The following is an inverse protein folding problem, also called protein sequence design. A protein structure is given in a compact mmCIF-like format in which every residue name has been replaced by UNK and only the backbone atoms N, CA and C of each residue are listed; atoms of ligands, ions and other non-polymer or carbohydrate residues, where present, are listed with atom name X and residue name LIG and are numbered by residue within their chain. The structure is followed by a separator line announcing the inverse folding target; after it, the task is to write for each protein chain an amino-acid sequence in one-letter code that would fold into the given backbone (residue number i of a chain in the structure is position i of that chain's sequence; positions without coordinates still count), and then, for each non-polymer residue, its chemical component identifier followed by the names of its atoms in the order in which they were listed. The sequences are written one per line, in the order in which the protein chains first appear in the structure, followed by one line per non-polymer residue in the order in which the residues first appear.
data_IF_175272013626
#
_entry.id   IF_175272013626
#
_cell.length_a   1.000
_cell.length_b   1.000
_cell.length_c   1.000
_cell.angle_alpha   90.00
_cell.angle_beta   90.00
_cell.angle_gamma   90.00
#
_symmetry.space_group_name_H-M   'P 1'
#
loop_
_entity.id
_entity.type
_entity.pdbx_description
1 polymer ?
2 polymer ?
3 non-polymer ?
4 non-polymer ?
5 non-polymer ?
6 non-polymer ?
7 non-polymer ?
8 non-polymer ?
9 non-polymer ?
10 non-polymer ?
11 water ?
#
# COMPACT_ATOMS: atom_id res chain seq x y z
CA UNK A 1 11.42 -19.14 -18.02
C UNK A 1 10.90 -18.08 -17.05
N UNK A 2 10.87 -16.80 -17.47
CA UNK A 2 10.35 -15.76 -16.59
C UNK A 2 8.84 -15.83 -16.50
N UNK A 3 8.25 -15.22 -15.47
CA UNK A 3 6.81 -15.08 -15.41
C UNK A 3 6.43 -13.75 -16.03
N UNK A 4 5.36 -13.74 -16.82
CA UNK A 4 4.93 -12.54 -17.53
C UNK A 4 3.59 -11.98 -17.07
N UNK A 5 3.37 -10.69 -17.32
CA UNK A 5 2.18 -10.01 -16.89
C UNK A 5 1.45 -9.59 -18.11
N UNK A 6 0.16 -9.92 -18.22
CA UNK A 6 -0.56 -9.74 -19.51
C UNK A 6 -1.69 -8.76 -19.44
N UNK A 7 -1.86 -7.96 -20.49
CA UNK A 7 -3.00 -7.05 -20.59
C UNK A 7 -4.19 -7.85 -21.12
N UNK A 8 -5.40 -7.44 -20.78
CA UNK A 8 -6.56 -8.10 -21.36
C UNK A 8 -6.75 -7.65 -22.81
N UNK A 9 -6.31 -6.43 -23.12
N UNK B 1 10.28 -26.49 -20.31
CA UNK B 1 11.46 -26.68 -21.13
C UNK B 1 12.59 -27.32 -20.36
N UNK B 2 13.79 -27.27 -20.90
CA UNK B 2 14.95 -27.85 -20.20
C UNK B 2 15.66 -26.83 -19.34
N UNK B 3 15.43 -25.55 -19.61
CA UNK B 3 16.03 -24.51 -18.77
C UNK B 3 15.57 -24.66 -17.34
N UNK B 4 16.50 -24.62 -16.41
CA UNK B 4 16.17 -24.65 -15.00
C UNK B 4 16.84 -23.51 -14.25
N UNK B 5 16.20 -23.07 -13.18
CA UNK B 5 16.78 -22.06 -12.32
C UNK B 5 17.75 -22.68 -11.32
N UNK B 6 18.66 -21.85 -10.80
CA UNK B 6 19.55 -22.22 -9.71
C UNK B 6 18.99 -21.79 -8.37
N UNK B 7 19.15 -22.62 -7.34
CA UNK B 7 18.83 -22.24 -5.98
C UNK B 7 17.37 -22.30 -5.59
N UNK B 8 17.06 -21.76 -4.42
CA UNK B 8 15.71 -21.88 -3.85
C UNK B 8 14.75 -20.74 -4.18
N UNK B 9 15.18 -19.82 -5.05
CA UNK B 9 14.31 -18.77 -5.59
C UNK B 9 13.87 -17.74 -4.57
N UNK B 10 14.74 -17.51 -3.59
CA UNK B 10 14.57 -16.39 -2.68
C UNK B 10 15.95 -15.78 -2.41
N UNK B 11 15.98 -14.51 -2.00
CA UNK B 11 17.25 -13.85 -1.72
C UNK B 11 17.72 -14.23 -0.33
N UNK B 12 19.03 -14.26 -0.14
CA UNK B 12 19.62 -14.64 1.15
C UNK B 12 20.52 -13.55 1.73
N UNK B 13 20.27 -12.32 1.31
CA UNK B 13 20.86 -11.15 1.95
C UNK B 13 19.77 -10.08 1.99
N UNK B 14 19.94 -9.06 2.82
CA UNK B 14 18.85 -8.12 3.05
C UNK B 14 18.89 -6.88 2.18
N UNK B 15 20.09 -6.45 1.76
CA UNK B 15 20.19 -5.27 0.91
C UNK B 15 20.26 -5.67 -0.56
N UNK B 16 19.11 -5.64 -1.20
CA UNK B 16 18.95 -6.04 -2.59
C UNK B 16 19.31 -4.85 -3.46
N UNK B 17 20.22 -5.04 -4.41
CA UNK B 17 20.63 -3.94 -5.27
C UNK B 17 19.92 -4.00 -6.61
N UNK B 18 19.71 -2.84 -7.23
CA UNK B 18 19.11 -2.83 -8.56
C UNK B 18 19.78 -1.83 -9.47
N UNK B 19 19.85 -2.18 -10.75
CA UNK B 19 20.46 -1.34 -11.77
C UNK B 19 19.45 -1.06 -12.87
N UNK B 20 19.20 0.21 -13.13
CA UNK B 20 18.37 0.59 -14.27
C UNK B 20 19.29 0.69 -15.48
N UNK B 21 19.18 -0.30 -16.37
CA UNK B 21 20.10 -0.43 -17.50
C UNK B 21 19.81 0.59 -18.60
N UNK B 22 18.53 0.92 -18.75
CA UNK B 22 18.10 1.89 -19.75
C UNK B 22 16.73 2.43 -19.41
N UNK B 23 16.24 3.35 -20.24
CA UNK B 23 15.00 4.04 -19.97
C UNK B 23 14.06 4.02 -21.16
N UNK B 24 12.76 3.95 -20.89
CA UNK B 24 11.78 4.27 -21.91
C UNK B 24 11.77 5.78 -22.07
N UNK B 25 11.48 6.25 -23.28
CA UNK B 25 11.34 7.69 -23.50
C UNK B 25 9.95 8.20 -23.12
N UNK B 26 9.07 7.31 -22.69
CA UNK B 26 7.67 7.68 -22.49
C UNK B 26 7.42 8.65 -21.32
N UNK B 27 8.32 8.65 -20.33
CA UNK B 27 8.18 9.47 -19.13
C UNK B 27 9.54 10.08 -18.81
N UNK B 28 9.58 11.19 -18.06
CA UNK B 28 10.89 11.72 -17.64
C UNK B 28 11.68 10.69 -16.85
N UNK B 29 12.99 10.71 -16.98
CA UNK B 29 13.83 9.74 -16.26
C UNK B 29 13.62 9.75 -14.75
N UNK B 30 13.48 10.93 -14.15
CA UNK B 30 13.28 11.00 -12.71
C UNK B 30 11.94 10.42 -12.30
N UNK B 31 10.97 10.52 -13.21
CA UNK B 31 9.63 9.98 -12.98
C UNK B 31 9.66 8.46 -13.06
N UNK B 32 10.44 7.92 -13.97
CA UNK B 32 10.64 6.48 -14.04
C UNK B 32 11.35 5.98 -12.78
N UNK B 33 12.41 6.69 -12.38
CA UNK B 33 13.15 6.30 -11.17
C UNK B 33 12.22 6.24 -9.96
N UNK B 34 11.35 7.25 -9.86
CA UNK B 34 10.43 7.33 -8.73
C UNK B 34 9.38 6.23 -8.76
N UNK B 35 8.90 5.91 -9.95
CA UNK B 35 7.91 4.84 -10.09
C UNK B 35 8.52 3.52 -9.61
N UNK B 36 9.77 3.27 -9.99
CA UNK B 36 10.46 2.07 -9.51
C UNK B 36 10.70 2.11 -8.01
N UNK B 37 11.10 3.27 -7.49
CA UNK B 37 11.31 3.39 -6.05
C UNK B 37 10.03 3.15 -5.26
N UNK B 38 8.90 3.67 -5.75
CA UNK B 38 7.62 3.48 -5.07
C UNK B 38 7.21 1.99 -5.12
N UNK B 39 7.51 1.32 -6.22
CA UNK B 39 7.20 -0.10 -6.35
C UNK B 39 8.02 -0.92 -5.36
N UNK B 40 9.31 -0.62 -5.24
CA UNK B 40 10.13 -1.28 -4.23
C UNK B 40 9.66 -0.95 -2.80
N UNK B 41 9.18 0.27 -2.56
CA UNK B 41 8.75 0.68 -1.22
C UNK B 41 7.53 -0.11 -0.74
N UNK B 42 6.69 -0.52 -1.69
CA UNK B 42 5.59 -1.43 -1.41
C UNK B 42 6.10 -2.70 -0.74
N UNK B 43 7.16 -3.26 -1.30
CA UNK B 43 7.68 -4.51 -0.79
C UNK B 43 8.60 -4.34 0.40
N UNK B 44 9.35 -3.24 0.45
CA UNK B 44 10.25 -3.07 1.59
C UNK B 44 9.49 -2.91 2.89
N UNK B 45 8.29 -2.32 2.84
CA UNK B 45 7.52 -2.10 4.06
C UNK B 45 7.12 -3.41 4.75
N UNK B 46 6.94 -4.47 3.96
CA UNK B 46 6.41 -5.73 4.49
C UNK B 46 7.44 -6.86 4.56
N UNK B 47 8.71 -6.54 4.31
CA UNK B 47 9.78 -7.56 4.35
C UNK B 47 10.98 -6.97 5.08
N UNK B 48 11.96 -7.82 5.45
CA UNK B 48 13.18 -7.26 6.04
C UNK B 48 14.15 -6.72 5.00
N UNK B 49 13.70 -6.57 3.76
CA UNK B 49 14.59 -6.15 2.67
C UNK B 49 14.67 -4.64 2.50
N UNK B 50 15.85 -4.17 2.06
CA UNK B 50 15.99 -2.81 1.60
C UNK B 50 16.40 -2.87 0.14
N UNK B 51 16.10 -1.82 -0.63
CA UNK B 51 16.45 -1.82 -2.05
C UNK B 51 17.32 -0.65 -2.39
N UNK B 52 18.52 -0.92 -2.89
CA UNK B 52 19.51 0.14 -3.14
C UNK B 52 19.85 0.24 -4.60
N UNK B 53 19.72 1.44 -5.16
CA UNK B 53 20.05 1.63 -6.55
C UNK B 53 21.56 1.61 -6.71
N UNK B 54 22.05 0.80 -7.64
CA UNK B 54 23.48 0.80 -7.98
C UNK B 54 23.64 1.13 -9.46
N UNK B 55 24.88 1.29 -9.90
CA UNK B 55 25.14 1.86 -11.22
C UNK B 55 26.08 1.03 -12.07
N UNK B 56 26.05 -0.28 -11.86
CA UNK B 56 26.73 -1.22 -12.75
C UNK B 56 25.93 -2.50 -12.80
N UNK B 57 26.23 -3.37 -13.76
CA UNK B 57 25.49 -4.62 -13.88
C UNK B 57 25.80 -5.60 -12.74
N UNK B 58 26.65 -5.17 -11.81
CA UNK B 58 26.88 -5.89 -10.58
C UNK B 58 25.71 -5.64 -9.62
N UNK B 59 24.51 -6.09 -10.01
CA UNK B 59 23.31 -5.84 -9.22
C UNK B 59 22.46 -7.09 -9.15
N UNK B 60 21.71 -7.25 -8.07
CA UNK B 60 20.81 -8.39 -7.94
C UNK B 60 19.73 -8.33 -9.02
N UNK B 61 19.02 -7.21 -9.07
CA UNK B 61 17.92 -7.00 -10.01
C UNK B 61 18.36 -6.01 -11.08
N UNK B 62 18.54 -6.49 -12.32
CA UNK B 62 18.77 -5.60 -13.46
C UNK B 62 17.44 -5.29 -14.12
N UNK B 63 17.16 -3.98 -14.29
CA UNK B 63 15.92 -3.53 -14.92
C UNK B 63 16.21 -3.07 -16.34
N UNK B 64 15.42 -3.53 -17.30
CA UNK B 64 15.64 -3.21 -18.71
C UNK B 64 14.32 -2.95 -19.42
N UNK B 65 14.28 -1.91 -20.27
CA UNK B 65 13.17 -1.74 -21.21
C UNK B 65 13.66 -2.33 -22.53
N UNK B 66 12.83 -3.15 -23.16
CA UNK B 66 13.23 -3.79 -24.40
C UNK B 66 12.07 -3.98 -25.34
N UNK B 67 12.37 -4.26 -26.61
CA UNK B 67 11.32 -4.55 -27.57
C UNK B 67 11.68 -5.84 -28.29
N UNK B 68 10.65 -6.60 -28.69
CA UNK B 68 10.83 -7.87 -29.38
C UNK B 68 11.87 -8.72 -28.67
N UNK B 69 12.80 -9.30 -29.43
CA UNK B 69 13.90 -10.04 -28.81
C UNK B 69 14.91 -9.05 -28.23
N UNK B 70 15.11 -9.11 -26.91
CA UNK B 70 15.91 -8.12 -26.23
C UNK B 70 17.05 -8.73 -25.42
N UNK B 71 17.41 -9.97 -25.74
CA UNK B 71 18.62 -10.56 -25.18
C UNK B 71 18.53 -11.81 -24.33
N UNK B 72 17.34 -12.25 -23.94
CA UNK B 72 17.22 -13.39 -23.04
C UNK B 72 16.46 -14.60 -23.62
N UNK B 73 16.13 -14.55 -24.91
CA UNK B 73 15.44 -15.67 -25.54
C UNK B 73 13.95 -15.69 -25.31
N UNK B 74 13.42 -14.67 -24.64
CA UNK B 74 11.99 -14.58 -24.35
C UNK B 74 11.47 -13.26 -24.88
N UNK B 75 11.16 -13.22 -26.18
CA UNK B 75 10.85 -11.94 -26.85
C UNK B 75 9.55 -11.33 -26.39
N UNK B 76 9.50 -10.00 -26.41
CA UNK B 76 8.25 -9.27 -26.19
C UNK B 76 7.47 -9.27 -27.50
N UNK B 77 6.24 -8.80 -27.46
CA UNK B 77 5.28 -9.10 -28.53
C UNK B 77 4.67 -7.87 -29.16
N UNK B 78 5.29 -6.72 -28.95
CA UNK B 78 4.75 -5.48 -29.49
C UNK B 78 3.67 -4.92 -28.59
N UNK B 79 2.88 -4.00 -29.12
CA UNK B 79 1.86 -3.29 -28.33
C UNK B 79 0.85 -4.24 -27.68
N UNK B 80 0.53 -3.97 -26.40
CA UNK B 80 -0.37 -4.80 -25.60
C UNK B 80 0.14 -6.23 -25.39
N UNK B 81 -0.76 -7.16 -25.05
CA UNK B 81 -0.34 -8.52 -24.76
C UNK B 81 0.59 -8.54 -23.56
N UNK B 82 1.78 -9.10 -23.75
CA UNK B 82 2.76 -9.19 -22.67
C UNK B 82 3.31 -7.80 -22.36
N UNK B 83 3.30 -7.42 -21.08
CA UNK B 83 3.70 -6.08 -20.69
C UNK B 83 5.11 -6.07 -20.09
N UNK B 84 5.48 -7.17 -19.43
CA UNK B 84 6.74 -7.24 -18.70
C UNK B 84 6.95 -8.67 -18.29
N UNK B 85 8.17 -9.02 -17.95
CA UNK B 85 8.40 -10.33 -17.34
C UNK B 85 9.55 -10.25 -16.37
N UNK B 86 9.62 -11.19 -15.44
CA UNK B 86 10.64 -11.11 -14.42
C UNK B 86 11.07 -12.52 -14.00
N UNK B 87 12.32 -12.62 -13.56
CA UNK B 87 12.95 -13.87 -13.17
C UNK B 87 13.09 -13.93 -11.64
N UNK B 88 12.92 -15.14 -11.05
CA UNK B 88 12.98 -15.28 -9.60
C UNK B 88 14.40 -15.08 -9.06
N UNK B 89 14.55 -14.81 -7.75
CA UNK B 89 15.87 -14.55 -7.17
C UNK B 89 16.89 -15.65 -7.44
N UNK B 90 18.15 -15.25 -7.47
CA UNK B 90 19.25 -16.16 -7.77
C UNK B 90 20.31 -15.44 -8.57
N UNK B 91 21.30 -16.19 -9.06
CA UNK B 91 22.44 -15.57 -9.76
C UNK B 91 22.16 -15.28 -11.24
N UNK B 92 22.94 -14.40 -11.83
CA UNK B 92 22.85 -14.16 -13.27
C UNK B 92 21.57 -13.49 -13.66
N UNK B 93 20.88 -14.06 -14.66
CA UNK B 93 19.65 -13.46 -15.17
C UNK B 93 18.57 -13.50 -14.12
N UNK B 94 18.74 -14.36 -13.12
CA UNK B 94 17.77 -14.44 -12.05
C UNK B 94 17.71 -13.13 -11.27
N UNK B 95 16.51 -12.77 -10.84
CA UNK B 95 16.28 -11.48 -10.21
C UNK B 95 15.87 -10.37 -11.16
N UNK B 96 16.06 -10.56 -12.47
CA UNK B 96 15.95 -9.42 -13.38
C UNK B 96 14.51 -9.10 -13.81
N UNK B 97 14.26 -7.85 -14.18
CA UNK B 97 12.89 -7.45 -14.53
C UNK B 97 12.90 -6.63 -15.81
N UNK B 98 12.17 -7.09 -16.83
CA UNK B 98 12.17 -6.41 -18.13
C UNK B 98 10.77 -5.89 -18.47
N UNK B 99 10.74 -4.70 -19.07
CA UNK B 99 9.47 -4.05 -19.43
C UNK B 99 9.40 -3.85 -20.94
N UNK B 100 8.25 -4.15 -21.54
CA UNK B 100 8.09 -4.04 -23.00
C UNK B 100 7.97 -2.58 -23.42
N UNK B 101 8.96 -2.04 -24.12
CA UNK B 101 8.90 -0.62 -24.49
C UNK B 101 8.09 -0.34 -25.75
N UNK B 102 7.50 -1.38 -26.33
CA UNK B 102 6.47 -1.17 -27.33
C UNK B 102 5.16 -0.75 -26.67
N UNK B 103 5.13 -0.76 -25.33
CA UNK B 103 3.98 -0.21 -24.63
C UNK B 103 4.11 1.29 -24.48
N UNK B 104 2.98 1.97 -24.32
CA UNK B 104 3.01 3.35 -23.85
C UNK B 104 2.98 3.30 -22.32
N UNK B 105 4.09 3.69 -21.71
CA UNK B 105 4.18 3.70 -20.25
C UNK B 105 3.70 5.03 -19.67
N UNK B 106 2.75 4.94 -18.74
CA UNK B 106 2.21 6.12 -18.09
C UNK B 106 2.24 5.94 -16.57
N UNK B 107 1.69 6.91 -15.86
CA UNK B 107 1.35 6.68 -14.46
C UNK B 107 -0.16 6.82 -14.32
N UNK B 108 -0.68 6.54 -13.12
CA UNK B 108 -2.10 6.71 -12.83
C UNK B 108 -2.76 7.83 -13.58
N UNK B 109 -3.88 7.50 -14.24
CA UNK B 109 -4.68 8.42 -15.06
C UNK B 109 -4.15 8.63 -16.48
N UNK B 110 -2.90 8.26 -16.73
CA UNK B 110 -2.34 8.33 -18.07
C UNK B 110 -3.03 7.36 -19.01
N UNK B 111 -2.91 7.60 -20.30
CA UNK B 111 -3.61 6.80 -21.31
C UNK B 111 -2.98 5.40 -21.53
N UNK B 112 -1.78 5.19 -20.99
CA UNK B 112 -1.08 3.93 -21.20
C UNK B 112 -1.12 3.01 -19.99
N UNK B 113 -0.21 2.05 -19.94
CA UNK B 113 -0.12 1.13 -18.79
C UNK B 113 0.65 1.77 -17.64
N UNK B 114 0.17 1.56 -16.40
CA UNK B 114 0.88 2.11 -15.24
C UNK B 114 2.21 1.42 -15.03
N UNK B 115 3.29 2.17 -15.20
CA UNK B 115 4.62 1.62 -14.94
C UNK B 115 4.76 1.25 -13.47
N UNK B 116 4.14 2.02 -12.58
CA UNK B 116 4.17 1.71 -11.16
C UNK B 116 3.55 0.35 -10.86
N UNK B 117 2.34 0.12 -11.36
CA UNK B 117 1.66 -1.14 -11.09
C UNK B 117 2.37 -2.32 -11.72
N UNK B 118 2.83 -2.16 -12.96
CA UNK B 118 3.55 -3.25 -13.61
C UNK B 118 4.85 -3.55 -12.87
N UNK B 119 5.57 -2.51 -12.46
CA UNK B 119 6.80 -2.74 -11.72
C UNK B 119 6.55 -3.38 -10.38
N UNK B 120 5.50 -2.95 -9.68
CA UNK B 120 5.20 -3.55 -8.38
C UNK B 120 4.97 -5.06 -8.54
N UNK B 121 4.23 -5.42 -9.57
CA UNK B 121 3.96 -6.83 -9.88
C UNK B 121 5.24 -7.57 -10.28
N UNK B 122 6.01 -6.98 -11.18
CA UNK B 122 7.23 -7.63 -11.67
C UNK B 122 8.23 -7.81 -10.54
N UNK B 123 8.32 -6.81 -9.66
CA UNK B 123 9.26 -6.89 -8.57
C UNK B 123 8.84 -7.99 -7.61
N UNK B 124 7.55 -8.25 -7.50
CA UNK B 124 7.07 -9.38 -6.72
C UNK B 124 7.70 -10.70 -7.16
N UNK B 125 7.74 -10.92 -8.47
CA UNK B 125 8.41 -12.10 -9.02
C UNK B 125 9.92 -12.07 -8.74
N UNK B 126 10.51 -10.88 -8.86
CA UNK B 126 11.95 -10.74 -8.64
C UNK B 126 12.35 -10.97 -7.19
N UNK B 127 11.36 -11.01 -6.30
CA UNK B 127 11.58 -11.38 -4.90
C UNK B 127 11.20 -12.83 -4.62
N UNK B 128 10.57 -13.50 -5.58
CA UNK B 128 10.29 -14.93 -5.42
C UNK B 128 8.84 -15.33 -5.51
N UNK B 129 7.94 -14.38 -5.71
CA UNK B 129 6.53 -14.73 -5.77
C UNK B 129 6.10 -15.33 -7.11
N UNK B 130 5.18 -16.28 -7.08
CA UNK B 130 4.58 -16.73 -8.33
C UNK B 130 3.25 -16.00 -8.51
N UNK B 131 2.55 -16.34 -9.57
CA UNK B 131 1.24 -15.75 -9.81
C UNK B 131 0.24 -16.24 -8.78
N UNK B 132 -0.74 -15.38 -8.50
CA UNK B 132 -1.82 -15.72 -7.59
C UNK B 132 -3.09 -16.03 -8.38
N UNK B 133 -3.98 -16.83 -7.79
CA UNK B 133 -5.29 -17.07 -8.41
C UNK B 133 -6.37 -16.20 -7.79
N UNK B 134 -5.97 -15.33 -6.86
CA UNK B 134 -6.89 -14.39 -6.23
C UNK B 134 -7.04 -13.16 -7.11
N UNK B 135 -8.24 -12.97 -7.68
CA UNK B 135 -8.44 -11.94 -8.73
C UNK B 135 -8.08 -10.51 -8.34
N UNK B 136 -8.18 -10.17 -7.06
CA UNK B 136 -7.85 -8.81 -6.61
C UNK B 136 -6.38 -8.63 -6.26
N UNK B 137 -5.66 -9.74 -6.10
CA UNK B 137 -4.26 -9.67 -5.68
C UNK B 137 -3.35 -8.97 -6.70
N UNK B 138 -2.32 -8.29 -6.20
CA UNK B 138 -1.35 -7.66 -7.10
C UNK B 138 -0.72 -8.71 -8.00
N UNK B 139 -0.52 -9.92 -7.47
CA UNK B 139 0.19 -10.97 -8.20
C UNK B 139 -0.69 -11.81 -9.12
N UNK B 140 -1.95 -11.40 -9.30
CA UNK B 140 -2.81 -12.05 -10.28
C UNK B 140 -2.20 -11.76 -11.66
N UNK B 141 -2.30 -12.71 -12.60
CA UNK B 141 -1.48 -12.56 -13.81
C UNK B 141 -1.95 -11.54 -14.84
N UNK B 142 -3.13 -10.96 -14.65
CA UNK B 142 -3.69 -10.03 -15.61
C UNK B 142 -3.59 -8.60 -15.10
N UNK B 143 -3.18 -7.68 -15.99
CA UNK B 143 -3.16 -6.27 -15.65
C UNK B 143 -4.55 -5.74 -15.37
N UNK B 144 -4.68 -5.01 -14.27
CA UNK B 144 -5.86 -4.17 -14.08
C UNK B 144 -5.39 -2.88 -13.42
N UNK B 145 -5.99 -1.76 -13.81
CA UNK B 145 -5.62 -0.51 -13.18
C UNK B 145 -6.48 -0.27 -11.94
N UNK B 146 -5.81 0.06 -10.83
CA UNK B 146 -6.49 0.44 -9.59
C UNK B 146 -5.88 1.71 -9.02
N UNK B 147 -6.69 2.52 -8.35
CA UNK B 147 -6.17 3.67 -7.62
C UNK B 147 -6.06 3.30 -6.14
N UNK B 148 -6.58 2.13 -5.78
CA UNK B 148 -6.55 1.66 -4.41
C UNK B 148 -5.23 1.02 -4.02
N UNK B 149 -5.06 0.65 -2.74
CA UNK B 149 -3.78 0.08 -2.33
C UNK B 149 -3.52 -1.23 -3.06
N UNK B 150 -2.36 -1.39 -3.69
CA UNK B 150 -2.11 -2.55 -4.56
C UNK B 150 -2.03 -3.89 -3.83
N UNK B 151 -1.46 -3.92 -2.62
CA UNK B 151 -1.26 -5.19 -1.91
C UNK B 151 -2.52 -5.77 -1.29
N UNK B 152 -2.70 -7.08 -1.45
CA UNK B 152 -3.76 -7.79 -0.78
C UNK B 152 -3.18 -8.84 0.15
N UNK B 153 -4.02 -9.40 1.00
CA UNK B 153 -3.58 -10.44 1.95
C UNK B 153 -2.77 -11.55 1.28
N UNK B 154 -3.18 -11.98 0.10
CA UNK B 154 -2.52 -13.12 -0.56
C UNK B 154 -1.10 -12.76 -0.93
N UNK B 155 -0.89 -11.51 -1.34
CA UNK B 155 0.45 -11.03 -1.71
C UNK B 155 1.34 -10.98 -0.47
N UNK B 156 0.81 -10.45 0.61
CA UNK B 156 1.59 -10.33 1.85
C UNK B 156 1.87 -11.71 2.43
N UNK B 157 0.86 -12.58 2.41
CA UNK B 157 1.04 -13.97 2.85
C UNK B 157 2.17 -14.64 2.08
N UNK B 158 2.17 -14.48 0.77
CA UNK B 158 3.19 -15.07 -0.07
C UNK B 158 4.58 -14.54 0.24
N UNK B 159 4.69 -13.23 0.43
CA UNK B 159 6.01 -12.66 0.67
C UNK B 159 6.58 -13.02 2.03
N UNK B 160 5.70 -13.14 3.03
CA UNK B 160 6.12 -13.50 4.38
C UNK B 160 6.51 -14.96 4.47
N UNK B 161 5.87 -15.81 3.67
CA UNK B 161 6.30 -17.21 3.60
C UNK B 161 7.75 -17.32 3.12
N UNK B 162 8.19 -16.33 2.36
CA UNK B 162 9.59 -16.31 1.92
C UNK B 162 10.52 -15.65 2.93
N UNK B 163 10.12 -14.51 3.49
CA UNK B 163 11.05 -13.67 4.27
C UNK B 163 10.70 -13.44 5.73
N UNK B 164 9.55 -13.94 6.18
CA UNK B 164 9.22 -13.91 7.60
C UNK B 164 8.14 -12.93 8.04
CA UNK C 1 -7.85 10.58 25.58
C UNK C 1 -7.48 10.00 24.21
N UNK C 2 -8.18 10.45 23.15
CA UNK C 2 -7.84 9.96 21.81
C UNK C 2 -6.54 10.57 21.32
N UNK C 3 -5.93 9.97 20.31
CA UNK C 3 -4.78 10.54 19.65
C UNK C 3 -5.25 11.29 18.41
N UNK C 4 -4.65 12.46 18.17
CA UNK C 4 -5.09 13.34 17.09
C UNK C 4 -4.05 13.52 16.00
N UNK C 5 -4.52 13.85 14.80
CA UNK C 5 -3.69 14.04 13.64
C UNK C 5 -3.79 15.48 13.28
N UNK C 6 -2.64 16.14 13.15
CA UNK C 6 -2.60 17.61 12.99
C UNK C 6 -2.06 18.08 11.68
N UNK C 7 -2.62 19.15 11.14
CA UNK C 7 -2.10 19.71 9.91
C UNK C 7 -0.86 20.55 10.19
N UNK C 8 -0.04 20.75 9.18
CA UNK C 8 1.06 21.69 9.27
C UNK C 8 0.48 23.11 9.22
N UNK C 9 0.89 23.95 10.18
N UNK D 1 -11.63 15.10 34.56
CA UNK D 1 -10.62 14.56 35.46
C UNK D 1 -9.91 13.34 34.90
N UNK D 2 -9.48 12.44 35.79
CA UNK D 2 -8.80 11.22 35.38
C UNK D 2 -9.74 10.33 34.56
N UNK D 3 -9.26 9.93 33.39
CA UNK D 3 -9.97 8.95 32.57
C UNK D 3 -8.98 7.86 32.19
N UNK D 4 -9.48 6.66 31.97
CA UNK D 4 -8.60 5.58 31.56
C UNK D 4 -9.30 4.64 30.58
N UNK D 5 -8.50 3.95 29.76
CA UNK D 5 -9.04 2.98 28.83
C UNK D 5 -9.11 1.60 29.49
N UNK D 6 -10.02 0.76 28.99
CA UNK D 6 -10.09 -0.62 29.47
C UNK D 6 -9.33 -1.56 28.55
N UNK D 7 -8.68 -2.56 29.14
CA UNK D 7 -8.02 -3.61 28.38
C UNK D 7 -6.62 -3.27 27.91
N UNK D 8 -6.03 -4.15 27.13
CA UNK D 8 -4.64 -4.00 26.64
C UNK D 8 -4.49 -3.24 25.31
N UNK D 9 -5.61 -2.70 24.80
CA UNK D 9 -5.61 -1.79 23.64
C UNK D 9 -5.30 -2.48 22.31
N UNK D 10 -5.60 -3.76 22.24
CA UNK D 10 -5.64 -4.43 20.93
C UNK D 10 -6.92 -5.27 20.84
N UNK D 11 -7.34 -5.57 19.61
CA UNK D 11 -8.56 -6.37 19.40
C UNK D 11 -8.22 -7.83 19.65
N UNK D 12 -9.14 -8.54 20.30
CA UNK D 12 -8.94 -9.96 20.57
C UNK D 12 -9.90 -10.86 19.79
N UNK D 13 -10.48 -10.28 18.75
CA UNK D 13 -11.19 -11.05 17.72
C UNK D 13 -10.73 -10.45 16.39
N UNK D 14 -10.96 -11.15 15.28
CA UNK D 14 -10.35 -10.74 14.01
C UNK D 14 -11.30 -10.19 12.95
N UNK D 15 -12.60 -10.33 13.16
CA UNK D 15 -13.56 -9.68 12.26
C UNK D 15 -14.04 -8.37 12.90
N UNK D 16 -13.45 -7.26 12.46
CA UNK D 16 -13.66 -5.97 13.11
C UNK D 16 -14.77 -5.21 12.41
N UNK D 17 -15.85 -4.90 13.12
CA UNK D 17 -16.98 -4.22 12.51
C UNK D 17 -16.81 -2.72 12.58
N UNK D 18 -17.37 -2.04 11.59
CA UNK D 18 -17.36 -0.59 11.59
C UNK D 18 -18.69 -0.02 11.13
N UNK D 19 -19.06 1.11 11.71
CA UNK D 19 -20.34 1.76 11.42
C UNK D 19 -20.07 3.20 10.99
N UNK D 20 -20.48 3.56 9.77
CA UNK D 20 -20.43 4.97 9.39
C UNK D 20 -21.71 5.62 9.91
N UNK D 21 -21.58 6.28 11.05
CA UNK D 21 -22.73 6.83 11.75
C UNK D 21 -23.33 8.01 10.98
N UNK D 22 -22.46 8.81 10.37
CA UNK D 22 -22.95 9.93 9.58
C UNK D 22 -21.98 10.26 8.47
N UNK D 23 -22.35 11.23 7.62
CA UNK D 23 -21.55 11.61 6.48
C UNK D 23 -21.30 13.11 6.44
N UNK D 24 -20.07 13.48 6.11
CA UNK D 24 -19.81 14.83 5.62
C UNK D 24 -20.50 14.95 4.27
N UNK D 25 -21.01 16.13 3.95
CA UNK D 25 -21.58 16.34 2.62
C UNK D 25 -20.58 16.95 1.65
N UNK D 26 -19.30 16.96 2.05
CA UNK D 26 -18.23 17.50 1.20
C UNK D 26 -18.07 16.67 -0.08
N UNK D 27 -18.38 15.38 0.03
CA UNK D 27 -18.20 14.43 -1.06
C UNK D 27 -19.43 13.54 -1.16
N UNK D 28 -19.67 12.92 -2.34
CA UNK D 28 -20.77 11.97 -2.44
C UNK D 28 -20.55 10.80 -1.47
N UNK D 29 -21.62 10.21 -0.97
CA UNK D 29 -21.51 9.13 0.01
C UNK D 29 -20.69 7.95 -0.51
N UNK D 30 -20.86 7.61 -1.78
CA UNK D 30 -20.13 6.49 -2.36
C UNK D 30 -18.62 6.76 -2.35
N UNK D 31 -18.23 8.02 -2.53
CA UNK D 31 -16.82 8.40 -2.53
C UNK D 31 -16.24 8.28 -1.12
N UNK D 32 -17.00 8.75 -0.13
CA UNK D 32 -16.60 8.61 1.27
C UNK D 32 -16.51 7.13 1.65
N UNK D 33 -17.51 6.35 1.24
CA UNK D 33 -17.51 4.91 1.54
C UNK D 33 -16.26 4.25 0.98
N UNK D 34 -15.92 4.61 -0.25
CA UNK D 34 -14.75 4.02 -0.90
C UNK D 34 -13.44 4.45 -0.26
N UNK D 35 -13.37 5.72 0.17
CA UNK D 35 -12.18 6.20 0.88
C UNK D 35 -11.94 5.38 2.15
N UNK D 36 -13.01 5.16 2.92
CA UNK D 36 -12.89 4.35 4.13
C UNK D 36 -12.57 2.90 3.77
N UNK D 37 -13.20 2.37 2.73
CA UNK D 37 -12.92 0.97 2.37
C UNK D 37 -11.45 0.79 1.97
N UNK D 38 -10.90 1.79 1.27
CA UNK D 38 -9.50 1.74 0.86
C UNK D 38 -8.55 1.84 2.05
N UNK D 39 -8.93 2.66 3.03
CA UNK D 39 -8.14 2.81 4.24
C UNK D 39 -8.11 1.47 5.01
N UNK D 40 -9.25 0.80 5.09
CA UNK D 40 -9.31 -0.51 5.74
C UNK D 40 -8.53 -1.55 4.97
N UNK D 41 -8.53 -1.45 3.64
CA UNK D 41 -7.85 -2.42 2.80
C UNK D 41 -6.35 -2.34 3.00
N UNK D 42 -5.88 -1.13 3.29
CA UNK D 42 -4.46 -0.91 3.55
C UNK D 42 -4.04 -1.74 4.76
N UNK D 43 -4.88 -1.75 5.78
CA UNK D 43 -4.54 -2.46 7.01
C UNK D 43 -4.86 -3.94 6.92
N UNK D 44 -5.93 -4.29 6.23
CA UNK D 44 -6.32 -5.70 6.16
C UNK D 44 -5.27 -6.55 5.42
N UNK D 45 -4.55 -5.94 4.47
CA UNK D 45 -3.51 -6.67 3.75
C UNK D 45 -2.36 -7.13 4.66
N UNK D 46 -2.06 -6.34 5.69
CA UNK D 46 -0.90 -6.59 6.53
C UNK D 46 -1.22 -7.11 7.92
N UNK D 47 -2.46 -7.49 8.15
CA UNK D 47 -2.88 -8.02 9.44
C UNK D 47 -3.73 -9.26 9.20
N UNK D 48 -4.05 -9.99 10.27
CA UNK D 48 -5.02 -11.09 10.16
C UNK D 48 -6.46 -10.62 10.26
N UNK D 49 -6.69 -9.30 10.17
CA UNK D 49 -8.01 -8.75 10.39
C UNK D 49 -8.84 -8.64 9.12
N UNK D 50 -10.16 -8.74 9.30
CA UNK D 50 -11.16 -8.51 8.28
C UNK D 50 -12.00 -7.34 8.75
N UNK D 51 -12.38 -6.43 7.85
CA UNK D 51 -13.26 -5.34 8.25
C UNK D 51 -14.63 -5.48 7.61
N UNK D 52 -15.66 -5.43 8.45
CA UNK D 52 -17.02 -5.68 8.00
C UNK D 52 -17.89 -4.50 8.34
N UNK D 53 -18.54 -3.92 7.34
CA UNK D 53 -19.41 -2.77 7.59
C UNK D 53 -20.71 -3.25 8.23
N UNK D 54 -21.09 -2.58 9.31
CA UNK D 54 -22.38 -2.83 9.96
C UNK D 54 -23.17 -1.53 10.09
N UNK D 55 -24.40 -1.63 10.58
CA UNK D 55 -25.30 -0.48 10.53
C UNK D 55 -25.95 -0.23 11.89
N UNK D 56 -25.14 -0.32 12.93
CA UNK D 56 -25.57 -0.07 14.30
C UNK D 56 -24.42 0.32 15.22
N UNK D 57 -24.75 0.90 16.37
CA UNK D 57 -23.76 1.47 17.29
C UNK D 57 -22.91 0.46 18.06
N UNK D 58 -23.23 -0.82 17.92
CA UNK D 58 -22.50 -1.88 18.62
C UNK D 58 -21.09 -2.04 18.04
N UNK D 59 -20.88 -1.47 16.86
CA UNK D 59 -19.66 -1.67 16.07
C UNK D 59 -18.35 -1.42 16.83
N UNK D 60 -17.33 -2.19 16.50
CA UNK D 60 -16.02 -1.98 17.10
C UNK D 60 -15.51 -0.58 16.82
N UNK D 61 -15.52 -0.22 15.52
CA UNK D 61 -15.08 1.10 15.07
C UNK D 61 -16.25 1.95 14.63
N UNK D 62 -16.65 2.93 15.45
CA UNK D 62 -17.70 3.84 15.00
C UNK D 62 -17.05 5.05 14.37
N UNK D 63 -17.46 5.37 13.14
CA UNK D 63 -16.91 6.49 12.39
C UNK D 63 -17.93 7.62 12.43
N UNK D 64 -17.46 8.81 12.76
CA UNK D 64 -18.34 9.96 12.94
C UNK D 64 -17.66 11.22 12.41
N UNK D 65 -18.42 12.04 11.69
CA UNK D 65 -17.97 13.39 11.33
C UNK D 65 -18.60 14.35 12.33
N UNK D 66 -17.82 15.31 12.80
CA UNK D 66 -18.32 16.24 13.78
C UNK D 66 -17.60 17.56 13.71
N UNK D 67 -18.16 18.57 14.38
CA UNK D 67 -17.49 19.87 14.46
C UNK D 67 -17.46 20.31 15.92
N UNK D 68 -16.40 21.01 16.30
CA UNK D 68 -16.27 21.57 17.65
C UNK D 68 -16.55 20.50 18.69
N UNK D 69 -17.37 20.79 19.70
CA UNK D 69 -17.76 19.72 20.61
C UNK D 69 -18.78 18.82 19.95
N UNK D 70 -18.52 17.52 19.97
CA UNK D 70 -19.34 16.56 19.27
C UNK D 70 -19.67 15.33 20.11
N UNK D 71 -19.62 15.49 21.43
CA UNK D 71 -20.15 14.48 22.33
C UNK D 71 -19.17 13.65 23.13
N UNK D 72 -17.87 13.90 22.99
CA UNK D 72 -16.91 13.09 23.72
C UNK D 72 -15.98 13.87 24.64
N UNK D 73 -16.15 15.19 24.68
CA UNK D 73 -15.36 16.02 25.58
C UNK D 73 -14.02 16.45 25.01
N UNK D 74 -13.74 16.01 23.78
CA UNK D 74 -12.52 16.38 23.07
C UNK D 74 -12.87 17.13 21.79
N UNK D 75 -13.14 18.43 21.92
CA UNK D 75 -13.70 19.13 20.75
C UNK D 75 -12.70 19.32 19.63
N UNK D 76 -13.21 19.41 18.41
CA UNK D 76 -12.42 19.83 17.26
C UNK D 76 -12.25 21.34 17.28
N UNK D 77 -11.46 21.88 16.37
CA UNK D 77 -10.95 23.24 16.50
C UNK D 77 -11.16 24.10 15.26
N UNK D 78 -12.12 23.72 14.42
CA UNK D 78 -12.38 24.45 13.19
C UNK D 78 -11.41 24.13 12.08
N UNK D 79 -11.38 24.94 11.03
CA UNK D 79 -10.52 24.70 9.88
C UNK D 79 -9.05 24.50 10.24
N UNK D 80 -8.42 23.50 9.62
CA UNK D 80 -7.03 23.14 9.84
C UNK D 80 -6.75 22.69 11.28
N UNK D 81 -5.49 22.76 11.70
CA UNK D 81 -5.11 22.23 13.00
C UNK D 81 -5.43 20.75 13.12
N UNK D 82 -6.23 20.40 14.13
CA UNK D 82 -6.64 19.01 14.36
C UNK D 82 -7.59 18.57 13.27
N UNK D 83 -7.30 17.44 12.62
CA UNK D 83 -8.09 16.95 11.48
C UNK D 83 -9.02 15.81 11.89
N UNK D 84 -8.58 15.03 12.88
CA UNK D 84 -9.32 13.84 13.28
C UNK D 84 -8.68 13.29 14.53
N UNK D 85 -9.41 12.44 15.25
CA UNK D 85 -8.82 11.73 16.37
C UNK D 85 -9.47 10.36 16.52
N UNK D 86 -8.80 9.47 17.22
CA UNK D 86 -9.29 8.09 17.28
C UNK D 86 -8.90 7.44 18.57
N UNK D 87 -9.72 6.48 18.99
CA UNK D 87 -9.56 5.83 20.28
C UNK D 87 -9.04 4.39 20.07
N UNK D 88 -8.17 3.92 20.98
CA UNK D 88 -7.61 2.57 20.83
C UNK D 88 -8.66 1.47 21.04
N UNK D 89 -8.38 0.26 20.56
CA UNK D 89 -9.29 -0.89 20.67
C UNK D 89 -9.83 -1.13 22.08
N UNK D 90 -11.09 -1.57 22.15
CA UNK D 90 -11.75 -1.84 23.42
C UNK D 90 -13.24 -1.57 23.30
N UNK D 91 -13.93 -1.53 24.45
CA UNK D 91 -15.38 -1.37 24.48
C UNK D 91 -15.84 0.08 24.33
N UNK D 92 -17.08 0.28 23.89
CA UNK D 92 -17.68 1.60 23.86
C UNK D 92 -17.00 2.56 22.91
N UNK D 93 -16.61 3.73 23.42
CA UNK D 93 -15.96 4.74 22.60
C UNK D 93 -14.63 4.22 22.05
N UNK D 94 -14.04 3.25 22.75
CA UNK D 94 -12.79 2.68 22.29
C UNK D 94 -12.96 2.07 20.89
N UNK D 95 -11.96 2.29 20.04
CA UNK D 95 -12.04 1.86 18.66
C UNK D 95 -12.59 2.91 17.72
N UNK D 96 -13.24 3.94 18.23
CA UNK D 96 -13.93 4.87 17.34
C UNK D 96 -13.00 5.89 16.66
N UNK D 97 -13.43 6.39 15.51
CA UNK D 97 -12.65 7.37 14.75
C UNK D 97 -13.54 8.54 14.33
N UNK D 98 -13.12 9.76 14.69
CA UNK D 98 -13.90 10.96 14.44
C UNK D 98 -13.15 11.90 13.50
N UNK D 99 -13.87 12.51 12.56
CA UNK D 99 -13.26 13.38 11.55
C UNK D 99 -13.85 14.79 11.63
N UNK D 100 -12.99 15.80 11.61
CA UNK D 100 -13.43 17.19 11.80
C UNK D 100 -14.06 17.72 10.51
N UNK D 101 -15.38 17.90 10.50
CA UNK D 101 -16.05 18.32 9.25
C UNK D 101 -15.92 19.82 9.02
N UNK D 102 -15.16 20.50 9.87
CA UNK D 102 -14.77 21.87 9.59
C UNK D 102 -13.61 21.89 8.58
N UNK D 103 -13.09 20.72 8.23
CA UNK D 103 -12.14 20.62 7.12
C UNK D 103 -12.88 20.42 5.81
N UNK D 104 -12.20 20.78 4.72
CA UNK D 104 -12.65 20.44 3.38
C UNK D 104 -12.09 19.06 3.05
N UNK D 105 -12.97 18.07 2.97
CA UNK D 105 -12.54 16.69 2.69
C UNK D 105 -12.46 16.45 1.19
N UNK D 106 -11.31 15.96 0.77
CA UNK D 106 -11.04 15.70 -0.65
C UNK D 106 -10.28 14.40 -0.77
N UNK D 107 -9.69 14.19 -1.94
CA UNK D 107 -8.79 13.07 -2.18
C UNK D 107 -7.66 13.53 -3.08
N UNK D 108 -7.90 14.66 -3.77
CA UNK D 108 -6.95 15.22 -4.70
C UNK D 108 -5.73 15.84 -4.03
N UNK D 109 -4.66 16.01 -4.80
CA UNK D 109 -3.43 16.62 -4.31
C UNK D 109 -3.64 17.99 -3.66
N UNK D 110 -4.46 18.81 -4.33
CA UNK D 110 -4.63 20.20 -3.93
C UNK D 110 -5.47 20.47 -2.69
N UNK D 111 -6.46 21.35 -2.86
CA UNK D 111 -7.22 21.90 -1.75
C UNK D 111 -7.88 20.87 -0.83
N UNK D 112 -7.87 21.14 0.47
CA UNK D 112 -8.48 20.27 1.46
C UNK D 112 -7.51 19.24 2.00
N UNK D 113 -8.06 18.21 2.63
CA UNK D 113 -7.25 17.14 3.19
C UNK D 113 -7.78 15.82 2.64
N UNK D 114 -6.87 14.88 2.36
CA UNK D 114 -7.29 13.58 1.84
C UNK D 114 -8.00 12.76 2.91
N UNK D 115 -9.28 12.51 2.71
CA UNK D 115 -10.02 11.64 3.64
C UNK D 115 -9.40 10.23 3.69
N UNK D 116 -8.87 9.76 2.56
CA UNK D 116 -8.23 8.44 2.54
C UNK D 116 -7.02 8.39 3.47
N UNK D 117 -6.13 9.37 3.33
CA UNK D 117 -4.93 9.40 4.17
C UNK D 117 -5.26 9.62 5.65
N UNK D 118 -6.21 10.51 5.92
CA UNK D 118 -6.54 10.76 7.33
C UNK D 118 -7.20 9.53 7.94
N UNK D 119 -8.06 8.86 7.19
CA UNK D 119 -8.69 7.65 7.72
C UNK D 119 -7.70 6.53 7.90
N UNK D 120 -6.78 6.37 6.96
CA UNK D 120 -5.77 5.32 7.08
C UNK D 120 -4.96 5.51 8.38
N UNK D 121 -4.63 6.77 8.66
CA UNK D 121 -3.89 7.11 9.88
C UNK D 121 -4.76 6.87 11.10
N UNK D 122 -5.99 7.40 11.07
CA UNK D 122 -6.92 7.24 12.19
C UNK D 122 -7.17 5.77 12.50
N UNK D 123 -7.39 4.99 11.44
CA UNK D 123 -7.64 3.56 11.62
C UNK D 123 -6.45 2.85 12.25
N UNK D 124 -5.23 3.31 11.98
CA UNK D 124 -4.06 2.78 12.69
C UNK D 124 -4.23 2.85 14.20
N UNK D 125 -4.72 3.99 14.69
CA UNK D 125 -4.96 4.15 16.13
C UNK D 125 -6.09 3.22 16.57
N UNK D 126 -7.11 3.09 15.73
CA UNK D 126 -8.26 2.25 16.08
C UNK D 126 -7.89 0.76 16.11
N UNK D 127 -6.70 0.44 15.60
CA UNK D 127 -6.19 -0.93 15.64
C UNK D 127 -5.16 -1.08 16.77
N UNK D 128 -4.74 0.03 17.34
CA UNK D 128 -3.87 -0.01 18.52
C UNK D 128 -2.49 0.61 18.36
N UNK D 129 -2.25 1.28 17.24
CA UNK D 129 -0.94 1.89 17.02
C UNK D 129 -0.82 3.24 17.70
N UNK D 130 0.39 3.52 18.16
CA UNK D 130 0.75 4.81 18.74
C UNK D 130 1.22 5.69 17.60
N UNK D 131 1.51 6.96 17.88
CA UNK D 131 2.21 7.78 16.88
C UNK D 131 3.66 7.29 16.68
N UNK D 132 4.17 7.50 15.47
CA UNK D 132 5.55 7.16 15.15
C UNK D 132 6.42 8.41 15.16
N UNK D 133 7.74 8.24 15.35
CA UNK D 133 8.65 9.38 15.23
C UNK D 133 9.40 9.36 13.89
N UNK D 134 9.11 8.35 13.07
CA UNK D 134 9.68 8.25 11.72
C UNK D 134 8.87 9.15 10.78
N UNK D 135 9.50 10.23 10.27
CA UNK D 135 8.74 11.24 9.51
C UNK D 135 8.03 10.76 8.25
N UNK D 136 8.47 9.66 7.64
CA UNK D 136 7.81 9.14 6.44
C UNK D 136 6.68 8.18 6.78
N UNK D 137 6.59 7.76 8.04
CA UNK D 137 5.64 6.72 8.41
C UNK D 137 4.22 7.24 8.38
N UNK D 138 3.27 6.38 8.06
CA UNK D 138 1.87 6.78 8.06
C UNK D 138 1.46 7.29 9.44
N UNK D 139 2.01 6.68 10.48
CA UNK D 139 1.61 7.01 11.84
C UNK D 139 2.37 8.17 12.45
N UNK D 140 3.18 8.87 11.65
CA UNK D 140 3.77 10.14 12.09
C UNK D 140 2.61 11.10 12.38
N UNK D 141 2.73 11.94 13.42
CA UNK D 141 1.55 12.70 13.87
C UNK D 141 1.15 13.91 13.01
N UNK D 142 1.96 14.26 12.02
CA UNK D 142 1.62 15.40 11.19
C UNK D 142 1.17 14.99 9.80
N UNK D 143 0.15 15.66 9.27
CA UNK D 143 -0.38 15.33 7.95
C UNK D 143 0.59 15.74 6.86
N UNK D 144 0.80 14.85 5.89
CA UNK D 144 1.49 15.23 4.68
C UNK D 144 0.79 14.50 3.53
N UNK D 145 0.56 15.21 2.45
CA UNK D 145 -0.03 14.56 1.29
C UNK D 145 1.07 13.89 0.48
N UNK D 146 0.82 12.63 0.12
CA UNK D 146 1.73 11.90 -0.73
C UNK D 146 0.93 10.95 -1.61
N UNK D 147 1.49 10.60 -2.76
CA UNK D 147 0.85 9.63 -3.64
C UNK D 147 1.60 8.32 -3.56
N UNK D 148 2.66 8.31 -2.78
CA UNK D 148 3.46 7.11 -2.58
C UNK D 148 2.72 6.14 -1.68
N UNK D 149 3.19 4.88 -1.64
CA UNK D 149 2.54 3.90 -0.77
C UNK D 149 2.61 4.40 0.66
N UNK D 150 1.47 4.43 1.36
CA UNK D 150 1.45 5.08 2.69
C UNK D 150 2.23 4.31 3.77
N UNK D 151 2.24 2.98 3.72
CA UNK D 151 2.87 2.18 4.78
C UNK D 151 4.38 2.11 4.67
N UNK D 152 5.04 2.27 5.80
CA UNK D 152 6.49 2.10 5.87
C UNK D 152 6.80 0.97 6.85
N UNK D 153 8.06 0.55 6.88
CA UNK D 153 8.45 -0.54 7.79
C UNK D 153 7.99 -0.30 9.23
N UNK D 154 8.10 0.93 9.69
CA UNK D 154 7.77 1.24 11.09
C UNK D 154 6.30 0.96 11.38
N UNK D 155 5.43 1.27 10.42
CA UNK D 155 3.99 1.03 10.56
C UNK D 155 3.71 -0.46 10.57
N UNK D 156 4.35 -1.19 9.67
CA UNK D 156 4.10 -2.63 9.56
C UNK D 156 4.69 -3.36 10.77
N UNK D 157 5.87 -2.94 11.20
CA UNK D 157 6.46 -3.59 12.37
C UNK D 157 5.59 -3.36 13.60
N UNK D 158 5.01 -2.17 13.69
CA UNK D 158 4.13 -1.82 14.80
C UNK D 158 2.88 -2.66 14.83
N UNK D 159 2.25 -2.83 13.67
CA UNK D 159 1.00 -3.59 13.61
C UNK D 159 1.26 -5.08 13.83
N UNK D 160 2.42 -5.56 13.38
CA UNK D 160 2.77 -6.96 13.59
C UNK D 160 3.06 -7.25 15.06
N UNK D 161 3.53 -6.25 15.79
CA UNK D 161 3.81 -6.43 17.22
C UNK D 161 2.49 -6.67 17.95
N UNK D 162 1.39 -6.21 17.37
CA UNK D 162 0.09 -6.39 17.98
C UNK D 162 -0.58 -7.69 17.54
N UNK D 163 -0.58 -7.95 16.23
CA UNK D 163 -1.40 -9.02 15.67
C UNK D 163 -0.62 -10.17 15.03
N UNK D 164 0.71 -10.01 14.97
CA UNK D 164 1.56 -11.03 14.37
C UNK D 164 1.72 -10.89 12.87
X LIG E 1 6.43 -9.38 -14.65
X LIG E 1 5.59 -10.18 -14.60
X LIG E 1 4.74 -10.98 -14.56
X LIG F 1 3.47 -11.90 -13.33
X LIG G 1 13.38 -10.25 -21.00
X LIG H 1 3.58 -6.16 -25.37
X LIG I 1 20.47 -10.65 -11.59
X LIG J 1 7.07 3.05 -25.48
X LIG K 1 4.34 4.31 -27.09
X LIG K 1 4.92 3.48 -28.23
X LIG K 1 3.81 2.62 -28.82
X LIG K 1 5.44 4.71 -26.27
X LIG K 1 5.97 2.64 -27.75
X LIG L 1 10.82 -17.00 7.27
X LIG L 1 12.23 -16.76 7.25
X LIG L 1 10.51 -18.22 6.40
X LIG L 1 9.11 -18.46 6.42
X LIG M 1 7.18 -15.98 -21.07
X LIG M 1 6.35 -16.19 -22.23
X LIG M 1 7.18 -14.50 -20.72
X LIG M 1 8.08 -13.81 -21.59
X LIG N 1 -6.67 1.23 -17.94
X LIG N 1 -7.98 1.41 -17.54
X LIG N 1 -6.23 -0.16 -18.31
X LIG N 1 -5.83 -0.37 -19.62
X LIG N 1 -4.77 0.35 -20.12
X LIG N 1 -4.69 0.55 -21.60
X LIG N 1 -3.67 1.36 -22.06
X LIG O 1 9.52 -19.26 -10.56
X LIG O 1 8.50 -19.85 -11.34
X LIG O 1 9.19 -19.33 -9.07
X LIG O 1 8.56 -18.13 -8.69
X LIG O 1 8.25 -20.49 -8.78
X LIG O 1 7.96 -20.53 -7.40
X LIG P 1 -4.52 10.84 15.03
X LIG P 1 -5.55 10.55 14.55
X LIG P 1 -6.57 10.28 14.06
X LIG Q 1 -2.62 10.17 15.04
X LIG R 1 -14.34 12.87 18.99
X LIG S 1 -9.64 21.17 12.50
X LIG T 1 -16.34 1.20 19.61
X LIG U 1 -16.50 20.08 5.59
X LIG V 1 -15.63 23.04 3.80
X LIG V 1 -15.71 23.60 5.21
X LIG V 1 -14.38 24.25 5.58
X LIG V 1 -16.30 21.78 3.68
X LIG V 1 -16.05 22.58 6.17
X LIG W 1 -0.65 3.18 23.35
X LIG W 1 -0.22 1.99 22.68
X LIG W 1 -1.27 4.14 22.34
X LIG W 1 -2.33 3.47 21.67
X LIG X 1 6.11 17.54 10.43
X LIG X 1 6.28 18.48 11.46
X LIG X 1 5.41 18.16 9.25
X LIG X 1 4.07 18.43 9.57
X LIG Y 1 -4.57 21.87 3.22
X LIG Y 1 -4.65 23.17 2.68
X LIG Y 1 -3.18 21.30 2.99
X LIG Y 1 -2.45 22.17 2.15
X LIG Y 1 -3.28 19.93 2.32
X LIG Y 1 -2.01 19.52 1.87
#
# INVERSE_FOLDING_TARGET
XPLGFXARX
GFQTFEGDLKWHHHNITYWIQNYSEDLPRAVIDDAFARAFALWSAVTPLTFTRVYSRDADIVIQFGVAEHGDGYPFDGKDGLLAHAFPPGPGIQGDAHFDDDELWSLGKGVGYSLFLVAAHAFGHALGLDHSSVPEALMYPMYRFTEGPPLHKDDVNGIRHLYG
XPLGFXARX
GFQTFEGDLKWHHHNITYWIQNYSEDLPRAVIDDAFARAFALWSAVTPLTFTRVYSRDADIVIQFGVAEHGDGYPFDGKDGLLAHAFPPGPGIQGDAHFDDDELWSLGKGVGYSLFLVAAHAFGHALGLDHSSVPEALMYPMYRFTEGPPLHKDDVNGIRHLYG
AZI N1 N2 N3
ZN ZN
ZN ZN
CA CA
SR SR
SR SR
PGO C1 C2 C3 O1 O2
EDO C1 O1 C2 O2
EDO C1 O1 C2 O2
PEG C1 O1 C2 O2 C3 C4 O4
GOL C1 O1 C2 O2 C3 O3
AZI N1 N2 N3
ZN ZN
ZN ZN
CA CA
SR SR
SR SR
PGO C1 C2 C3 O1 O2
EDO C1 O1 C2 O2
EDO C1 O1 C2 O2
GOL C1 O1 C2 O2 C3 O3
#
